data_IF_399068384503
#
_entry.id   IF_399068384503
#
_cell.length_a   1.000
_cell.length_b   1.000
_cell.length_c   1.000
_cell.angle_alpha   90.00
_cell.angle_beta   90.00
_cell.angle_gamma   90.00
#
_symmetry.space_group_name_H-M   'P 1'
#
loop_
_entity.id
_entity.type
_entity.pdbx_description
1 polymer ?
#
# COMPACT_ATOMS: atom_id res chain seq x y z
N UNK A 1 7.07 13.30 -10.95
CA UNK A 1 8.09 13.75 -9.96
C UNK A 1 9.32 14.28 -9.86
N UNK A 2 9.21 15.39 -10.40
CA UNK A 2 10.83 16.27 -10.41
C UNK A 2 11.51 17.32 -9.73
N UNK A 3 10.95 17.72 -8.61
CA UNK A 3 11.38 18.62 -8.03
C UNK A 3 11.98 17.31 -6.41
N UNK A 4 13.02 17.73 -5.49
CA UNK A 4 13.81 17.50 -4.50
C UNK A 4 13.15 17.67 -3.45
N UNK A 5 12.32 18.85 -3.48
CA UNK A 5 11.65 19.50 -2.64
C UNK A 5 9.87 18.82 -2.39
N UNK A 6 9.68 18.32 -3.18
CA UNK A 6 8.42 17.53 -3.46
C UNK A 6 8.34 16.43 -2.98
N UNK A 7 9.56 15.80 -3.39
CA UNK A 7 9.87 14.06 -2.41
C UNK A 7 10.85 14.35 -1.11
N UNK A 8 10.93 15.71 -0.61
CA UNK A 8 11.17 15.72 0.56
C UNK A 8 9.89 16.06 1.40
N UNK A 9 9.04 16.73 0.60
CA UNK A 9 7.38 17.38 1.54
C UNK A 9 7.09 15.77 1.83
N UNK A 10 7.08 14.79 0.65
CA UNK A 10 6.02 14.13 0.77
C UNK A 10 6.78 12.94 2.04
N UNK A 11 8.42 12.49 2.02
CA UNK A 11 8.93 12.12 3.28
C UNK A 11 8.64 12.54 5.11
N UNK A 12 8.29 13.66 4.48
CA UNK A 12 8.14 15.05 5.99
C UNK A 12 6.54 14.67 6.17
N UNK A 13 5.90 14.44 5.23
CA UNK A 13 4.58 14.02 5.62
C UNK A 13 3.93 12.61 6.47
N UNK A 14 4.75 11.96 5.74
CA UNK A 14 4.54 10.20 5.74
C UNK A 14 5.53 10.13 7.21
N UNK A 15 6.69 10.51 7.68
CA UNK A 15 7.24 10.85 9.14
C UNK A 15 6.44 11.57 10.20
N UNK A 16 5.61 12.39 9.81
CA UNK A 16 4.51 12.83 10.87
C UNK A 16 3.09 11.85 10.87
N UNK A 17 2.77 11.65 9.76
CA UNK A 17 1.84 10.54 10.04
C UNK A 17 2.03 9.31 10.94
N UNK A 18 3.20 8.90 10.62
CA UNK A 18 3.82 7.99 11.88
C UNK A 18 4.05 8.36 13.25
N UNK A 19 4.61 9.47 13.51
CA UNK A 19 4.24 9.84 14.49
C UNK A 19 3.09 10.22 15.51
N UNK A 20 2.15 10.60 14.12
CA UNK A 20 0.77 10.54 15.31
C UNK A 20 0.34 9.73 15.35
N UNK A 21 0.36 8.31 14.34
CA UNK A 21 -0.23 7.16 14.51
C UNK A 21 0.24 6.44 15.34
N UNK A 22 1.66 6.11 15.53
CA UNK A 22 2.49 4.96 16.04
C UNK A 22 3.33 6.11 16.93
N UNK A 23 3.15 6.80 17.16
CA UNK A 23 3.73 7.52 18.93
C UNK A 23 5.40 7.28 18.52
N UNK A 24 6.03 7.03 17.42
CA UNK A 24 7.33 6.99 17.04
C UNK A 24 7.64 7.06 16.02
N UNK A 25 8.95 7.69 15.35
CA UNK A 25 9.42 8.11 14.47
C UNK A 25 9.88 6.50 13.71
N UNK A 26 9.99 5.83 12.70
CA UNK A 26 10.38 5.24 11.19
C UNK A 26 11.50 5.14 11.64
N UNK A 27 12.28 3.79 12.15
CA UNK A 27 13.68 3.42 12.03
C UNK A 27 13.95 2.94 10.32
N UNK A 28 14.94 3.74 9.61
CA UNK A 28 15.51 3.41 8.53
C UNK A 28 16.34 1.96 8.47
N UNK A 29 16.16 1.35 8.27
CA UNK A 29 17.02 0.29 7.97
C UNK A 29 17.34 -0.06 6.86
N UNK A 30 19.08 -0.36 7.19
CA UNK A 30 19.86 -0.90 5.44
C UNK A 30 20.87 1.07 5.05
N UNK A 31 20.61 1.85 5.79
CA UNK A 31 21.67 2.35 5.43
C UNK A 31 22.95 2.54 6.41
N UNK A 32 23.70 2.28 5.27
CA UNK A 32 25.65 2.56 6.04
C UNK A 32 25.81 3.73 6.60
N UNK A 33 26.13 3.92 8.22
CA UNK A 33 26.20 4.80 8.95
C UNK A 33 27.53 5.90 8.08
N UNK A 34 28.81 4.74 7.45
CA UNK A 34 29.42 5.79 6.73
C UNK A 34 29.38 6.47 5.48
N UNK A 35 28.93 5.43 4.74
CA UNK A 35 28.06 6.19 3.76
C UNK A 35 27.40 6.96 3.72
N UNK A 36 25.81 7.61 5.12
CA UNK A 36 25.74 8.75 5.28
C UNK A 36 26.57 9.59 5.70
N UNK A 37 27.28 9.38 6.39
CA UNK A 37 28.88 10.55 6.78
C UNK A 37 29.40 11.47 5.42
N UNK A 38 29.29 9.95 4.74
CA UNK A 38 30.27 10.78 3.39
C UNK A 38 29.54 11.47 2.37
N UNK A 39 28.21 11.30 2.32
CA UNK A 39 27.02 11.64 1.44
C UNK A 39 26.72 13.23 2.14
N UNK A 40 26.76 13.31 3.46
CA UNK A 40 26.80 14.52 4.08
C UNK A 40 27.78 15.76 3.82
N UNK A 41 28.90 15.22 4.20
CA UNK A 41 30.03 15.82 3.67
C UNK A 41 30.35 16.33 1.90
N UNK A 42 29.12 15.70 1.22
CA UNK A 42 28.99 16.16 -0.26
C UNK A 42 28.19 17.11 -0.34
N UNK A 43 27.14 16.73 0.48
CA UNK A 43 25.89 17.83 0.29
C UNK A 43 25.44 18.70 1.32
N UNK A 44 25.94 18.97 2.32
CA UNK A 44 26.06 19.64 3.26
C UNK A 44 26.24 21.61 2.54
N UNK A 45 25.00 22.15 2.59
CA UNK A 45 25.45 23.68 1.62
C UNK A 45 25.83 24.22 3.34
N UNK A 46 27.49 24.97 2.38
CA UNK A 46 28.05 25.69 3.29
C UNK A 46 27.09 27.04 3.67
N UNK A 47 26.52 26.96 5.22
CA UNK A 47 26.09 27.58 5.86
C UNK A 47 26.98 28.65 6.53
N UNK A 48 27.57 29.82 5.42
CA UNK A 48 28.05 30.93 5.53
C UNK A 48 27.37 31.70 6.80
N UNK A 49 27.84 31.15 8.23
CA UNK A 49 27.39 32.07 9.07
C UNK A 49 28.65 33.20 9.63
N UNK A 50 28.52 34.28 8.94
CA UNK A 50 29.53 35.59 9.30
C UNK A 50 30.04 35.21 10.62
N UNK A 51 31.57 34.94 10.48
CA UNK A 51 32.12 35.64 11.17
C UNK A 51 32.16 37.36 10.73
N UNK A 52 31.72 38.12 11.60
CA UNK A 52 32.15 39.65 12.35
C UNK A 52 33.57 39.90 12.40
N UNK A 53 34.80 40.77 10.93
CA UNK A 53 36.20 40.81 11.21
C UNK A 53 36.29 41.79 12.56
N UNK A 54 37.15 42.19 13.09
CA UNK A 54 38.52 42.59 12.45
C UNK A 54 39.70 41.98 12.75
N UNK A 55 40.79 41.27 12.49
CA UNK A 55 41.68 42.45 11.71
C UNK A 55 42.69 41.70 11.01
N UNK A 56 43.42 42.28 9.91
CA UNK A 56 44.12 41.65 9.12
C UNK A 56 45.26 41.59 9.60
N UNK A 57 46.54 41.53 8.46
CA UNK A 57 46.66 40.82 7.30
C UNK A 57 47.92 39.80 7.04
N UNK A 58 47.64 38.56 6.08
CA UNK A 58 48.70 37.90 5.34
C UNK A 58 49.99 37.81 5.95
N UNK A 59 50.72 35.98 5.50
CA UNK A 59 51.11 35.32 4.32
C UNK A 59 51.63 34.43 5.04
N UNK A 60 50.73 33.52 3.92
CA UNK A 60 51.32 31.81 3.89
C UNK A 60 52.92 31.79 3.57
N UNK A 61 53.67 30.78 4.22
CA UNK A 61 54.33 30.02 3.95
C UNK A 61 54.79 28.58 4.48
N UNK A 62 54.47 27.66 3.33
CA UNK A 62 55.19 26.26 3.59
C UNK A 62 56.30 26.31 3.63
N UNK A 63 56.61 25.39 5.23
CA UNK A 63 58.37 24.42 4.74
C UNK A 63 57.94 23.54 6.16
N UNK A 64 57.74 22.18 5.54
CA UNK A 64 57.95 21.07 5.89
C UNK A 64 60.08 21.34 6.37
N UNK A 65 59.99 20.93 7.89
CA UNK A 65 60.62 20.17 8.94
C UNK A 65 60.66 19.39 9.98
N UNK A 66 61.00 18.06 9.46
CA UNK A 66 62.02 17.12 10.02
C UNK A 66 61.52 17.09 11.53
N UNK A 67 60.35 15.88 11.50
CA UNK A 67 60.17 14.75 12.68
C UNK A 67 61.16 14.41 12.89
N UNK A 68 61.93 14.73 14.27
CA UNK A 68 61.94 13.87 15.03
C UNK A 68 61.35 13.53 16.86
N UNK A 69 60.40 12.90 16.31
CA UNK A 69 59.35 11.78 17.07
C UNK A 69 60.66 10.99 18.46
N UNK A 70 60.47 12.02 19.45
CA UNK A 70 61.03 11.21 20.85
C UNK A 70 60.15 10.61 20.79
N UNK A 71 59.90 9.32 20.59
CA UNK A 71 58.73 8.21 21.50
C UNK A 71 58.79 8.87 22.82
N UNK A 72 58.01 9.36 23.50
CA UNK A 72 57.58 9.52 25.11
C UNK A 72 57.77 7.99 25.18
N UNK A 73 58.54 7.58 26.26
CA UNK A 73 58.05 6.37 27.05
C UNK A 73 57.64 6.33 28.45
N UNK A 74 56.48 6.97 28.37
CA UNK A 74 55.55 7.80 29.36
C UNK A 74 54.21 8.12 29.37
N UNK A 75 53.81 7.05 28.03
CA UNK A 75 51.96 7.19 27.87
C UNK A 75 51.06 6.48 28.83
N UNK A 76 51.42 5.94 29.76
CA UNK A 76 50.92 5.16 30.94
C UNK A 76 51.32 5.23 32.11
N UNK A 77 50.23 6.44 32.90
CA UNK A 77 51.02 6.47 34.38
C UNK A 77 50.66 5.25 35.37
N UNK A 78 51.80 5.10 36.32
CA UNK A 78 52.00 4.05 37.25
C UNK A 78 50.43 3.78 37.26
N UNK A 79 49.54 4.58 37.76
CA UNK A 79 48.27 4.39 38.12
C UNK A 79 47.35 3.84 37.71
N UNK A 80 47.54 3.82 35.99
CA UNK A 80 46.99 3.31 34.83
C UNK A 80 47.37 1.89 34.56
N UNK A 81 48.71 1.55 34.76
CA UNK A 81 49.26 0.45 34.42
C UNK A 81 48.20 -0.77 35.60
N UNK A 82 48.27 -0.10 36.79
CA UNK A 82 47.96 -1.07 37.92
C UNK A 82 46.24 -0.90 37.90
N UNK A 83 45.79 -0.63 37.46
CA UNK A 83 44.08 -0.20 36.93
C UNK A 83 43.68 -0.98 35.87
N UNK A 84 44.93 -0.69 35.04
CA UNK A 84 44.44 -1.86 34.07
C UNK A 84 44.86 -3.36 33.62
N UNK A 85 45.66 -3.56 35.24
CA UNK A 85 45.87 -4.68 35.89
C UNK A 85 45.32 -5.40 36.48
N UNK A 86 44.53 -4.82 37.12
CA UNK A 86 43.44 -5.11 38.32
C UNK A 86 42.26 -5.57 37.68
N UNK A 87 41.95 -4.54 35.91
CA UNK A 87 40.89 -4.85 35.07
C UNK A 87 41.25 -6.25 34.10
N UNK A 88 42.16 -6.44 33.63
CA UNK A 88 42.99 -8.28 33.32
C UNK A 88 42.81 -9.00 34.38
N UNK A 89 42.83 -8.64 35.32
CA UNK A 89 42.88 -10.01 36.63
C UNK A 89 41.58 -10.46 37.25
N UNK A 90 40.61 -9.23 36.94
CA UNK A 90 38.86 -9.37 36.59
C UNK A 90 38.76 -10.78 35.68
N UNK A 91 39.24 -10.39 34.61
CA UNK A 91 39.19 -10.92 33.11
C UNK A 91 40.35 -12.44 32.90
N UNK A 92 41.22 -12.58 34.06
CA UNK A 92 42.15 -13.50 33.97
C UNK A 92 40.53 -14.51 34.49
N UNK A 93 39.52 -15.29 33.67
CA UNK A 93 38.88 -16.17 33.77
C UNK A 93 40.41 -17.61 33.69
N UNK A 94 40.20 -18.89 34.46
CA UNK A 94 41.04 -19.78 34.55
C UNK A 94 40.40 -20.69 33.72
N UNK A 95 41.27 -21.43 32.77
CA UNK A 95 40.85 -23.14 31.59
C UNK A 95 39.60 -23.26 32.37
N UNK A 96 39.45 -23.62 33.38
CA UNK A 96 38.01 -23.98 33.57
C UNK A 96 37.11 -23.31 34.57
N UNK A 97 36.98 -21.87 34.15
CA UNK A 97 35.93 -20.94 34.52
C UNK A 97 34.74 -20.37 33.14
N UNK A 98 36.53 -20.31 32.07
CA UNK A 98 36.02 -20.34 30.76
C UNK A 98 34.90 -21.96 30.05
N UNK A 99 35.30 -22.67 30.60
CA UNK A 99 34.32 -24.04 29.73
C UNK A 99 33.28 -24.16 30.89
N UNK A 100 33.33 -24.01 32.19
CA UNK A 100 32.05 -23.74 33.07
C UNK A 100 30.94 -22.56 32.22
N UNK A 101 31.52 -21.58 32.07
CA UNK A 101 30.66 -20.09 31.42
C UNK A 101 30.37 -20.81 29.99
N UNK A 102 31.08 -21.15 29.14
CA UNK A 102 30.40 -21.60 27.78
C UNK A 102 29.43 -22.81 28.36
N UNK A 103 29.50 -23.67 29.11
CA UNK A 103 28.28 -24.90 29.49
C UNK A 103 27.48 -23.82 29.84
N UNK A 104 28.00 -22.88 30.55
CA UNK A 104 26.03 -22.64 30.89
C UNK A 104 25.18 -21.68 29.58
N UNK A 105 26.09 -21.36 28.94
CA UNK A 105 25.71 -20.51 27.96
C UNK A 105 25.02 -21.12 26.93
N UNK A 106 25.67 -22.43 26.60
CA UNK A 106 25.00 -23.60 25.97
C UNK A 106 23.78 -24.27 26.44
N UNK A 107 23.55 -24.36 27.98
CA UNK A 107 22.53 -24.42 28.46
C UNK A 107 21.35 -23.70 28.66
N UNK A 108 22.00 -22.37 28.72
CA UNK A 108 21.11 -20.80 28.12
C UNK A 108 20.32 -20.79 26.80
N UNK A 109 21.20 -21.04 25.78
CA UNK A 109 20.83 -21.42 24.54
C UNK A 109 19.79 -22.30 24.01
N UNK A 110 20.43 -23.68 24.57
CA UNK A 110 19.42 -24.77 24.40
C UNK A 110 17.90 -24.35 25.15
N UNK A 111 17.95 -23.69 26.45
CA UNK A 111 16.88 -23.44 27.02
C UNK A 111 16.01 -22.69 26.19
N UNK A 112 16.54 -21.49 25.62
CA UNK A 112 15.75 -20.63 24.78
C UNK A 112 15.74 -21.04 23.32
N UNK A 113 16.21 -21.83 22.50
CA UNK A 113 15.70 -22.63 21.25
C UNK A 113 14.44 -23.49 21.75
N UNK A 114 14.83 -23.85 22.89
CA UNK A 114 13.47 -25.01 23.17
C UNK A 114 12.32 -24.11 23.38
N UNK A 115 12.33 -23.15 23.81
CA UNK A 115 10.95 -22.38 24.30
C UNK A 115 11.26 -21.50 22.72
N UNK A 116 11.58 -21.06 21.85
CA UNK A 116 11.48 -20.67 20.42
C UNK A 116 10.74 -21.85 20.06
N UNK A 117 10.58 -23.07 19.95
CA UNK A 117 10.37 -24.19 18.94
C UNK A 117 8.93 -24.31 19.85
N UNK A 118 9.08 -24.17 21.01
CA UNK A 118 7.60 -24.42 21.73
C UNK A 118 6.77 -23.13 21.39
N UNK A 119 7.07 -21.89 21.63
CA UNK A 119 6.46 -21.22 20.80
C UNK A 119 5.91 -21.33 19.40
N UNK A 120 6.51 -21.18 18.52
CA UNK A 120 6.35 -21.73 16.99
C UNK A 120 5.12 -22.22 17.06
N UNK A 121 4.73 -23.72 17.94
CA UNK A 121 4.69 -25.03 17.76
C UNK A 121 2.99 -24.76 18.22
N UNK A 122 3.01 -23.98 19.48
CA UNK A 122 1.98 -23.01 20.08
C UNK A 122 1.26 -22.06 18.55
N UNK A 123 1.89 -21.66 18.14
CA UNK A 123 1.25 -21.37 17.16
C UNK A 123 0.49 -21.71 15.87
N UNK A 124 1.28 -22.35 15.34
CA UNK A 124 0.89 -23.78 14.26
C UNK A 124 -0.84 -24.08 13.88
N UNK A 125 -0.97 -24.35 15.08
CA UNK A 125 -2.83 -24.27 14.85
C UNK A 125 -3.77 -23.55 14.89
N UNK A 126 -3.21 -22.26 15.39
CA UNK A 126 -3.72 -20.82 15.02
C UNK A 126 -3.85 -20.37 13.83
N UNK A 127 -2.51 -20.58 13.28
CA UNK A 127 -2.57 -20.17 11.73
C UNK A 127 -3.36 -21.53 11.01
N UNK A 128 -3.44 -22.37 10.91
CA UNK A 128 -4.17 -23.70 10.21
C UNK A 128 -5.79 -23.27 10.91
N UNK A 129 -5.90 -23.06 11.06
CA UNK A 129 -7.64 -22.26 11.69
C UNK A 129 -7.94 -21.03 10.89
N UNK A 130 -6.62 -20.24 11.08
CA UNK A 130 -7.36 -18.83 10.30
C UNK A 130 -6.68 -19.21 8.69
N UNK A 131 -5.88 -20.09 8.02
CA UNK A 131 -5.88 -20.63 6.84
C UNK A 131 -7.12 -21.32 6.41
N UNK A 132 -8.18 -22.19 7.11
CA UNK A 132 -8.84 -22.87 6.68
C UNK A 132 -10.31 -21.40 6.63
N UNK A 133 -10.24 -20.48 7.51
CA UNK A 133 -11.48 -19.52 7.63
C UNK A 133 -11.08 -18.78 6.22
N UNK A 134 -9.69 -18.37 5.74
CA UNK A 134 -9.32 -17.67 4.46
C UNK A 134 -10.04 -18.76 3.28
N UNK A 135 -9.66 -20.06 3.09
CA UNK A 135 -10.48 -20.88 2.44
C UNK A 135 -12.11 -20.64 2.34
N UNK A 136 -12.22 -20.88 3.20
CA UNK A 136 -13.60 -20.70 3.61
C UNK A 136 -14.02 -19.41 2.88
N UNK A 137 -14.17 -18.42 3.54
CA UNK A 137 -14.05 -17.33 3.25
C UNK A 137 -13.96 -17.31 1.61
N UNK A 138 -12.51 -18.21 0.97
CA UNK A 138 -12.72 -17.59 -0.15
C UNK A 138 -13.65 -18.35 -1.15
N UNK A 139 -14.35 -19.80 -0.85
CA UNK A 139 -15.39 -20.40 -1.54
C UNK A 139 -16.47 -19.45 -1.71
N UNK A 140 -16.62 -19.13 -0.68
CA UNK A 140 -18.19 -18.59 -0.49
C UNK A 140 -17.97 -17.17 -0.95
N UNK A 141 -17.08 -16.39 -1.55
CA UNK A 141 -17.04 -15.45 -2.57
C UNK A 141 -17.45 -16.00 -3.74
N UNK A 142 -16.51 -16.98 -4.45
CA UNK A 142 -16.48 -17.50 -5.21
C UNK A 142 -17.93 -18.52 -5.71
N UNK A 143 -18.48 -18.74 -4.62
CA UNK A 143 -20.07 -19.07 -4.59
C UNK A 143 -21.04 -17.39 -5.10
N UNK A 144 -20.38 -16.51 -3.88
CA UNK A 144 -21.38 -15.24 -4.59
C UNK A 144 -20.78 -15.08 -5.85
N UNK A 145 -20.02 -14.87 -6.82
CA UNK A 145 -19.59 -14.73 -7.97
C UNK A 145 -20.48 -15.41 -9.14
N UNK A 146 -20.29 -16.79 -8.67
CA UNK A 146 -21.61 -17.80 -9.79
C UNK A 146 -22.88 -17.36 -9.51
N UNK A 147 -23.28 -17.18 -8.25
CA UNK A 147 -25.08 -16.49 -7.94
C UNK A 147 -25.01 -15.32 -8.81
N UNK A 148 -24.17 -14.38 -8.88
CA UNK A 148 -24.28 -12.97 -9.50
C UNK A 148 -24.00 -13.31 -11.04
N UNK A 149 -23.67 -14.46 -11.34
CA UNK A 149 -23.23 -14.74 -12.94
C UNK A 149 -24.55 -15.19 -13.29
N UNK A 150 -25.71 -15.70 -12.34
CA UNK A 150 -26.62 -16.43 -12.64
C UNK A 150 -27.92 -15.42 -13.09
N UNK A 151 -27.98 -14.55 -12.06
CA UNK A 151 -28.63 -13.39 -11.65
C UNK A 151 -28.34 -12.48 -12.86
N UNK A 152 -27.26 -12.04 -13.37
CA UNK A 152 -26.73 -11.58 -14.32
C UNK A 152 -27.47 -12.07 -15.59
N UNK A 153 -27.03 -12.87 -15.36
CA UNK A 153 -28.08 -14.17 -17.11
C UNK A 153 -29.56 -13.79 -16.95
N UNK A 154 -29.84 -14.01 -16.05
CA UNK A 154 -31.35 -13.88 -15.92
C UNK A 154 -32.08 -12.68 -15.84
N UNK A 155 -31.06 -11.36 -15.19
CA UNK A 155 -31.93 -9.85 -15.72
C UNK A 155 -32.07 -9.77 -17.17
N UNK A 156 -30.75 -10.29 -18.07
CA UNK A 156 -30.15 -10.10 -19.59
C UNK A 156 -31.64 -10.88 -20.38
N UNK A 157 -31.76 -11.67 -19.65
CA UNK A 157 -33.38 -12.42 -20.47
C UNK A 157 -34.32 -11.93 -20.11
N UNK A 158 -34.53 -11.43 -18.80
CA UNK A 158 -35.82 -10.71 -18.60
C UNK A 158 -35.75 -9.26 -19.57
N UNK A 159 -34.96 -8.52 -19.85
CA UNK A 159 -34.59 -7.24 -20.42
C UNK A 159 -34.94 -7.60 -21.85
N UNK A 160 -34.48 -8.82 -22.55
CA UNK A 160 -34.95 -9.07 -24.02
C UNK A 160 -36.58 -9.55 -23.94
N UNK A 161 -36.89 -10.28 -22.94
CA UNK A 161 -38.37 -10.71 -23.25
C UNK A 161 -39.26 -9.32 -22.95
N UNK A 162 -38.62 -8.26 -22.04
CA UNK A 162 -39.81 -7.06 -22.21
C UNK A 162 -39.02 -6.19 -23.07
N UNK A 163 -38.16 -6.34 -24.31
CA UNK A 163 -38.00 -5.43 -25.38
C UNK A 163 -38.63 -6.39 -26.50
N UNK A 164 -39.37 -7.50 -26.32
CA UNK A 164 -40.02 -8.41 -27.24
C UNK A 164 -41.11 -7.90 -26.95
N UNK A 165 -41.76 -7.74 -26.01
CA UNK A 165 -43.13 -7.46 -25.29
C UNK A 165 -43.44 -6.42 -25.88
N UNK A 166 -42.05 -5.46 -25.67
CA UNK A 166 -42.77 -3.56 -25.81
C UNK A 166 -42.92 -3.50 -27.44
N UNK A 167 -42.18 -3.82 -28.27
CA UNK A 167 -42.17 -3.92 -29.76
C UNK A 167 -43.63 -4.93 -30.43
N UNK A 168 -43.84 -5.80 -30.14
CA UNK A 168 -45.35 -6.31 -30.25
C UNK A 168 -46.50 -5.52 -29.97
N UNK A 169 -46.13 -4.57 -28.64
CA UNK A 169 -47.13 -3.99 -27.77
C UNK A 169 -47.47 -2.84 -29.14
N UNK A 170 -46.33 -2.10 -29.01
CA UNK A 170 -46.30 -1.21 -30.15
C UNK A 170 -46.74 -1.79 -31.54
N UNK A 171 -46.06 -2.72 -31.80
CA UNK A 171 -46.87 -3.48 -33.55
C UNK A 171 -48.43 -3.21 -33.60
N UNK A 172 -49.28 -3.98 -31.75
CA UNK A 172 -50.41 -3.81 -32.10
C UNK A 172 -50.74 -2.78 -32.01
N UNK A 173 -50.37 -1.67 -31.40
CA UNK A 173 -50.91 -0.58 -31.21
C UNK A 173 -51.04 0.40 -32.60
N UNK A 174 -50.53 0.47 -32.96
CA UNK A 174 -50.18 1.03 -34.59
C UNK A 174 -50.97 0.28 -35.52
N UNK A 175 -51.29 -1.04 -35.18
CA UNK A 175 -52.09 -1.96 -36.23
C UNK A 175 -53.49 -1.07 -35.78
N UNK A 176 -54.13 -1.08 -34.37
CA UNK A 176 -55.36 -0.66 -33.54
C UNK A 176 -55.79 0.58 -34.43
N UNK A 177 -54.48 1.79 -34.35
CA UNK A 177 -54.98 2.97 -35.02
C UNK A 177 -55.10 2.91 -36.35
N UNK A 178 -54.35 2.21 -37.10
CA UNK A 178 -54.69 1.99 -38.77
C UNK A 178 -55.78 1.71 -38.85
N UNK A 179 -56.16 0.29 -38.18
CA UNK A 179 -57.63 -0.03 -38.69
C UNK A 179 -58.78 0.89 -37.95
N UNK A 180 -58.31 1.56 -37.11
CA UNK A 180 -59.59 2.70 -36.54
C UNK A 180 -59.42 3.84 -38.07
N UNK A 181 -58.35 4.06 -38.39
CA UNK A 181 -58.28 4.78 -39.56
C UNK A 181 -59.05 4.61 -40.82
N UNK A 182 -58.19 3.37 -41.24
CA UNK A 182 -59.15 2.82 -42.02
C UNK A 182 -60.57 2.70 -42.24
N UNK A 183 -61.75 1.89 -40.96
CA UNK A 183 -62.55 2.43 -40.50
C UNK A 183 -63.52 3.32 -40.80
N UNK A 184 -62.81 4.57 -40.34
CA UNK A 184 -63.17 6.41 -40.48
C UNK A 184 -63.55 6.86 -42.00
N UNK A 185 -62.36 5.88 -42.84
CA UNK A 185 -62.15 5.99 -43.91
C UNK A 185 -63.35 5.84 -45.05
N UNK A 186 -63.59 4.00 -44.78
CA UNK A 186 -64.90 3.64 -44.89
C UNK A 186 -66.04 3.76 -44.85
N UNK A 187 -65.78 4.21 -43.91
CA UNK A 187 -67.11 5.37 -43.24
C UNK A 187 -67.35 6.21 -44.15
N UNK A 188 -66.32 7.10 -44.40
CA UNK A 188 -66.62 8.42 -45.09
C UNK A 188 -67.40 8.12 -46.89
N UNK A 189 -66.52 6.88 -47.41
CA UNK A 189 -66.81 5.93 -48.87
C UNK A 189 -68.61 5.87 -48.49
N UNK A 190 -68.74 5.32 -47.43
CA UNK A 190 -70.08 4.51 -47.81
C UNK A 190 -71.20 5.58 -47.34
N UNK A 191 -70.49 6.89 -46.90
CA UNK A 191 -71.96 7.59 -46.66
C UNK A 191 -71.94 8.88 -48.13
N UNK A 192 -70.93 9.08 -48.65
CA UNK A 192 -70.84 9.16 -49.97
C UNK A 192 -71.45 8.16 -51.27
N UNK A 193 -71.89 7.05 -50.99
CA UNK A 193 -72.13 6.31 -51.92
C UNK A 193 -73.39 6.20 -51.41
N UNK A 194 -73.54 6.70 -50.57
CA UNK A 194 -75.35 5.99 -50.06
C UNK A 194 -75.90 7.12 -51.09
N UNK A 195 -76.74 6.39 -51.93
CA UNK A 195 -77.35 6.99 -53.01
C UNK A 195 -79.06 7.82 -52.64
N UNK A 196 -79.59 8.56 -52.78
CA UNK A 196 -80.75 9.35 -52.36
C UNK A 196 -81.70 7.95 -52.28
N UNK A 197 -82.49 7.64 -51.26
CA UNK A 197 -83.58 6.92 -51.15
C UNK A 197 -84.83 7.26 -52.22
N UNK A 198 -84.77 8.41 -52.71
CA UNK A 198 -85.96 9.01 -53.21
C UNK A 198 -85.45 8.81 -54.85
N UNK A 199 -84.91 8.18 -55.41
CA UNK A 199 -85.23 7.63 -56.76
C UNK A 199 -85.86 6.02 -56.99
N UNK A 200 -86.08 5.55 -55.71
CA UNK A 200 -86.88 4.28 -55.60
C UNK A 200 -88.61 4.56 -55.52
N UNK A 201 -89.20 6.01 -55.87
CA UNK A 201 -90.54 6.90 -55.70
C UNK A 201 -90.26 7.56 -57.35
N UNK A 202 -90.11 6.65 -58.12
CA UNK A 202 -90.54 7.80 -59.55
C UNK A 202 -91.84 6.31 -59.74
N UNK A 203 -93.25 6.65 -59.58
CA UNK A 203 -94.31 6.36 -60.35
C UNK A 203 -94.09 5.87 -61.77
N UNK A 204 -94.32 4.62 -62.12
CA UNK A 204 -94.46 4.18 -63.73
C UNK A 204 -95.25 4.33 -63.64
N UNK A 205 -95.82 5.01 -64.63
CA UNK A 205 -96.81 5.79 -65.25
C UNK A 205 -96.75 5.27 -66.82
#
# INVERSE_FOLDING_TARGET
>A
MRNIDDRNRVLFCILNLCKDVLGRFPKVVGIDVVEMALWAKENIPVVSKQITQPDGPVAATVTESDLKVTVEKELVSQAEEEDMEALLGTYVMGVGEAEAFSERLKRELLALEAANVHAILETEPLIEEVLQGIEAATNCVDDMDEWLGIFNIKLRHMREDIQSIETRNNKLEMQSVNNRALIEELDKLLERLRVPSEVWILPLS
#
